data_IF_889621530945
#
_entry.id   IF_889621530945
#
_cell.length_a   1.000
_cell.length_b   1.000
_cell.length_c   1.000
_cell.angle_alpha   90.00
_cell.angle_beta   90.00
_cell.angle_gamma   90.00
#
_symmetry.space_group_name_H-M   'P 1'
#
loop_
_entity.id
_entity.type
_entity.pdbx_description
1 polymer ?
#
# COMPACT_ATOMS: atom_id res chain seq x y z
N UNK A 1 -14.61 -21.82 -17.90
CA UNK A 1 -13.23 -22.60 -17.08
C UNK A 1 -13.79 -21.83 -15.76
N UNK A 2 -13.06 -23.10 -14.99
CA UNK A 2 -13.46 -23.22 -13.43
C UNK A 2 -13.34 -21.48 -12.73
N UNK A 3 -13.84 -20.98 -12.08
CA UNK A 3 -13.25 -19.99 -11.35
C UNK A 3 -12.16 -20.14 -10.51
N UNK A 4 -11.03 -19.27 -10.48
CA UNK A 4 -10.22 -20.11 -9.21
C UNK A 4 -10.58 -19.38 -8.19
N UNK A 5 -10.05 -20.30 -6.97
CA UNK A 5 -10.56 -20.04 -5.29
C UNK A 5 -9.85 -18.68 -5.11
N UNK A 6 -10.13 -17.82 -4.78
CA UNK A 6 -9.07 -16.46 -3.45
C UNK A 6 -9.61 -16.68 -2.30
N UNK A 7 -9.93 -17.48 -1.63
CA UNK A 7 -10.20 -17.76 -0.33
C UNK A 7 -8.73 -17.79 0.36
N UNK A 8 -8.57 -17.04 1.10
CA UNK A 8 -7.33 -17.13 2.32
C UNK A 8 -7.54 -17.05 3.76
N UNK A 9 -6.95 -17.50 4.38
CA UNK A 9 -6.66 -17.55 6.06
C UNK A 9 -6.10 -16.18 6.32
N UNK A 10 -6.75 -15.53 7.06
CA UNK A 10 -6.27 -14.26 8.08
C UNK A 10 -6.44 -14.04 9.52
N UNK A 11 -5.54 -14.15 9.83
CA UNK A 11 -5.18 -14.08 11.78
C UNK A 11 -6.52 -15.64 12.17
N UNK A 12 -5.97 -16.66 11.50
CA UNK A 12 -6.68 -17.70 11.45
C UNK A 12 -8.56 -18.04 11.10
N UNK A 13 -8.80 -16.76 10.63
CA UNK A 13 -10.09 -16.98 10.18
C UNK A 13 -10.05 -17.08 8.73
N UNK A 14 -10.95 -18.08 7.96
CA UNK A 14 -11.30 -18.39 6.69
C UNK A 14 -11.69 -17.15 5.85
N UNK A 15 -11.22 -16.27 5.17
CA UNK A 15 -11.99 -15.32 4.25
C UNK A 15 -12.28 -15.94 2.45
N UNK A 16 -13.99 -15.33 1.84
CA UNK A 16 -14.23 -16.01 1.03
C UNK A 16 -13.00 -15.48 -0.11
N UNK A 17 -12.09 -14.08 0.13
CA UNK A 17 -11.47 -13.59 -0.80
C UNK A 17 -10.77 -12.10 0.30
N UNK A 18 -9.58 -12.14 -0.33
CA UNK A 18 -8.78 -11.01 0.33
C UNK A 18 -9.44 -9.56 0.69
N UNK A 19 -10.50 -9.17 -0.09
CA UNK A 19 -10.92 -7.99 -0.36
C UNK A 19 -12.12 -8.04 0.73
N UNK A 20 -11.40 -6.30 1.37
CA UNK A 20 -12.46 -5.71 2.50
C UNK A 20 -12.75 -4.24 2.79
N UNK A 21 -13.33 -3.88 2.82
CA UNK A 21 -14.22 -2.52 3.15
C UNK A 21 -13.24 -1.95 4.10
N UNK A 22 -12.33 -1.32 4.01
CA UNK A 22 -11.64 0.06 5.29
C UNK A 22 -12.47 0.25 6.14
N UNK A 23 -12.39 0.45 7.01
CA UNK A 23 -12.38 1.37 7.96
C UNK A 23 -12.61 2.81 7.68
N UNK A 24 -13.90 3.38 7.63
CA UNK A 24 -13.68 4.07 6.68
C UNK A 24 -15.59 4.73 6.26
N UNK A 25 -15.87 6.12 5.92
CA UNK A 25 -16.93 6.76 5.82
C UNK A 25 -18.09 5.95 5.12
N UNK A 26 -17.37 5.14 4.27
CA UNK A 26 -18.50 4.20 3.42
C UNK A 26 -18.63 2.53 3.57
N UNK A 27 -18.11 2.46 5.71
CA UNK A 27 -18.79 1.39 6.35
C UNK A 27 -19.23 1.62 7.45
N UNK A 28 -20.29 2.91 7.34
CA UNK A 28 -20.26 3.78 8.81
C UNK A 28 -21.81 3.21 9.59
N UNK A 29 -22.49 2.44 8.60
CA UNK A 29 -24.04 1.51 8.79
C UNK A 29 -24.42 0.43 8.40
N UNK A 30 -25.74 -0.48 8.82
CA UNK A 30 -25.71 -1.57 8.52
C UNK A 30 -25.80 -1.69 7.07
N UNK A 31 -26.85 -0.60 6.52
CA UNK A 31 -26.94 -0.62 5.29
C UNK A 31 -26.19 -0.84 4.26
N UNK A 32 -24.88 0.25 4.12
CA UNK A 32 -23.30 0.25 3.70
C UNK A 32 -22.78 -0.78 3.46
N UNK A 33 -22.62 -1.56 4.60
CA UNK A 33 -21.94 -2.45 4.93
C UNK A 33 -22.34 -4.23 4.03
N UNK A 34 -23.83 -4.19 4.29
CA UNK A 34 -24.71 -5.30 3.71
C UNK A 34 -24.63 -4.69 2.13
N UNK A 35 -24.54 -3.54 1.90
CA UNK A 35 -24.71 -3.33 0.14
C UNK A 35 -23.13 -4.11 -0.12
N UNK A 36 -22.19 -3.25 0.92
CA UNK A 36 -20.87 -4.24 0.30
C UNK A 36 -20.84 -5.88 0.03
N UNK A 37 -21.39 -6.01 1.35
CA UNK A 37 -21.29 -8.24 0.91
C UNK A 37 -22.17 -8.52 0.16
N UNK A 38 -23.30 -7.71 -0.07
CA UNK A 38 -24.37 -8.33 -1.56
C UNK A 38 -23.38 -8.09 -3.05
N UNK A 39 -22.37 -7.01 -3.04
CA UNK A 39 -21.13 -6.92 -4.23
C UNK A 39 -20.51 -8.24 -4.06
N UNK A 40 -20.17 -9.00 -2.80
CA UNK A 40 -19.23 -10.07 -3.18
C UNK A 40 -17.89 -9.64 -1.81
N UNK A 41 -18.01 -8.15 -1.53
CA UNK A 41 -16.80 -8.07 -0.40
C UNK A 41 -16.22 -9.73 0.33
N UNK A 42 -15.20 -9.96 0.96
CA UNK A 42 -15.39 -10.56 2.10
C UNK A 42 -15.73 -10.39 3.56
N UNK A 43 -15.21 -8.96 3.79
CA UNK A 43 -15.31 -8.61 5.08
C UNK A 43 -15.56 -6.95 4.91
N UNK A 44 -15.17 -6.48 6.44
CA UNK A 44 -15.51 -4.93 6.32
C UNK A 44 -14.68 -4.65 7.76
N UNK A 45 -14.10 -4.29 7.58
CA UNK A 45 -13.68 -3.33 8.78
C UNK A 45 -14.73 -1.95 9.25
N UNK A 46 -15.38 -1.96 10.04
CA UNK A 46 -16.50 -0.66 10.55
C UNK A 46 -16.14 -0.09 10.82
N UNK A 47 -16.59 1.17 10.41
CA UNK A 47 -16.27 2.52 11.07
C UNK A 47 -15.28 2.88 12.28
N UNK A 48 -14.41 3.12 12.58
CA UNK A 48 -13.63 3.33 14.10
C UNK A 48 -14.81 3.96 14.91
N UNK A 49 -15.54 3.09 15.79
CA UNK A 49 -15.97 3.30 17.04
C UNK A 49 -15.25 3.70 18.57
N UNK A 50 -15.56 5.08 18.70
CA UNK A 50 -14.90 5.43 20.38
C UNK A 50 -16.40 5.63 21.89
N UNK A 51 -15.75 5.69 22.74
CA UNK A 51 -17.04 6.03 23.61
C UNK A 51 -17.44 7.39 23.63
N UNK A 52 -16.79 8.10 22.44
CA UNK A 52 -17.49 9.40 22.27
C UNK A 52 -17.83 9.73 20.62
N UNK A 53 -18.22 10.25 20.42
CA UNK A 53 -19.72 10.45 19.38
C UNK A 53 -18.94 12.15 18.69
N UNK A 54 -17.73 11.68 17.69
CA UNK A 54 -17.02 12.56 16.72
C UNK A 54 -18.22 13.94 16.22
N UNK A 55 -17.73 14.77 16.40
CA UNK A 55 -18.47 16.03 15.81
C UNK A 55 -17.63 16.57 14.50
N UNK A 56 -18.15 16.16 13.59
CA UNK A 56 -17.79 16.67 11.89
C UNK A 56 -17.63 18.05 11.53
N UNK A 57 -16.62 18.78 10.75
CA UNK A 57 -16.67 19.55 10.12
C UNK A 57 -17.56 19.41 8.63
N UNK A 58 -17.85 20.96 8.24
CA UNK A 58 -18.81 20.59 6.51
C UNK A 58 -17.94 21.57 6.46
N UNK A 59 -17.47 21.76 4.91
CA UNK A 59 -17.25 20.73 4.32
C UNK A 59 -15.95 19.82 4.68
N UNK A 60 -16.05 18.45 4.37
CA UNK A 60 -14.80 18.05 4.88
C UNK A 60 -13.67 16.89 3.77
N UNK A 61 -14.24 17.19 2.10
CA UNK A 61 -13.68 16.47 1.20
C UNK A 61 -13.19 17.10 0.58
N UNK A 62 -11.78 17.01 -0.20
CA UNK A 62 -10.97 17.38 -1.65
C UNK A 62 -10.70 16.18 -2.30
N UNK A 63 -9.76 16.59 -3.52
CA UNK A 63 -9.61 15.82 -4.35
C UNK A 63 -8.27 16.39 -5.02
N UNK A 64 -7.44 15.27 -5.92
CA UNK A 64 -6.52 15.80 -6.26
C UNK A 64 -6.64 15.21 -7.75
N UNK A 65 -6.74 15.35 -8.63
CA UNK A 65 -6.24 14.60 -10.02
C UNK A 65 -5.69 15.52 -11.19
N UNK A 66 -5.48 15.07 -12.10
CA UNK A 66 -4.71 15.56 -13.20
C UNK A 66 -5.64 15.83 -14.20
N UNK A 67 -5.59 16.44 -15.21
CA UNK A 67 -6.96 17.56 -16.07
C UNK A 67 -7.43 15.67 -17.27
N UNK A 68 -8.44 15.52 -17.01
CA UNK A 68 -9.43 14.36 -17.83
C UNK A 68 -8.79 13.17 -17.23
N UNK A 69 -8.62 13.07 -16.06
CA UNK A 69 -8.15 11.79 -15.01
C UNK A 69 -8.86 11.80 -14.22
N UNK A 70 -9.27 10.47 -13.52
CA UNK A 70 -9.70 10.14 -12.28
C UNK A 70 -8.72 10.41 -11.17
N UNK A 71 -9.59 11.14 -10.06
CA UNK A 71 -8.77 10.98 -8.58
C UNK A 71 -7.33 10.35 -8.81
N UNK A 72 -6.48 11.22 -8.56
CA UNK A 72 -5.41 10.06 -8.11
C UNK A 72 -5.16 10.27 -6.60
N UNK A 73 -5.66 11.34 -5.74
CA UNK A 73 -5.83 11.24 -4.39
C UNK A 73 -7.37 11.99 -3.80
N UNK A 74 -6.93 11.74 -2.21
CA UNK A 74 -8.48 11.86 -1.61
C UNK A 74 -7.69 12.47 -0.48
N UNK A 75 -8.71 13.41 -0.24
CA UNK A 75 -8.30 14.20 1.62
C UNK A 75 -9.40 14.31 2.25
N UNK A 76 -9.22 13.62 3.18
CA UNK A 76 -10.29 13.95 4.22
C UNK A 76 -10.22 14.02 5.67
N UNK A 77 -11.18 15.08 6.42
CA UNK A 77 -10.76 16.02 7.49
C UNK A 77 -12.00 14.78 8.20
N UNK A 78 -12.55 13.85 8.19
CA UNK A 78 -13.45 13.12 9.32
C UNK A 78 -12.55 12.19 10.15
N UNK A 79 -12.77 12.51 11.31
CA UNK A 79 -12.78 11.54 12.74
C UNK A 79 -13.18 10.27 12.36
N UNK A 80 -13.91 9.53 13.74
CA UNK A 80 -14.22 8.45 14.14
C UNK A 80 -15.77 8.19 13.89
N UNK A 81 -16.71 7.00 14.13
CA UNK A 81 -17.89 7.56 13.85
C UNK A 81 -19.04 8.74 14.62
N UNK A 82 -19.80 9.36 13.77
CA UNK A 82 -20.50 10.12 14.15
C UNK A 82 -21.79 9.69 15.19
N UNK A 83 -21.95 8.79 15.23
CA UNK A 83 -23.16 7.97 15.96
C UNK A 83 -22.86 7.10 16.99
N UNK A 84 -23.68 7.08 18.09
CA UNK A 84 -23.66 6.58 19.55
C UNK A 84 -22.71 5.36 19.75
N UNK A 85 -21.95 4.76 20.71
CA UNK A 85 -21.11 3.70 20.56
C UNK A 85 -22.42 2.51 20.73
N UNK A 86 -23.57 2.61 21.30
CA UNK A 86 -24.63 1.42 21.46
C UNK A 86 -24.78 1.39 20.28
N UNK A 87 -25.23 2.19 19.41
CA UNK A 87 -25.85 1.78 18.18
C UNK A 87 -24.91 1.29 16.76
N UNK A 88 -23.59 2.02 17.20
CA UNK A 88 -22.73 1.53 16.28
C UNK A 88 -22.30 -0.75 16.71
N UNK A 89 -22.41 -0.63 17.40
CA UNK A 89 -22.33 -2.07 18.23
C UNK A 89 -23.48 -2.91 18.12
N UNK A 90 -24.90 -2.58 17.94
CA UNK A 90 -26.20 -2.73 17.60
C UNK A 90 -25.85 -2.93 15.38
N UNK A 91 -25.48 -2.11 14.88
CA UNK A 91 -25.14 -2.50 13.52
C UNK A 91 -24.23 -4.01 13.18
N UNK A 92 -22.99 -3.90 13.98
CA UNK A 92 -21.41 -4.53 13.82
C UNK A 92 -22.69 -5.92 14.62
N UNK A 93 -23.37 -5.67 15.25
CA UNK A 93 -24.16 -7.48 15.93
C UNK A 93 -25.14 -8.10 14.66
N UNK A 94 -25.55 -6.97 14.02
CA UNK A 94 -26.71 -7.36 13.24
C UNK A 94 -26.30 -7.63 11.70
N UNK A 95 -24.90 -7.06 11.79
CA UNK A 95 -24.10 -7.64 10.32
C UNK A 95 -23.81 -9.16 10.76
N UNK A 96 -22.96 -9.17 11.30
CA UNK A 96 -22.37 -10.58 11.82
C UNK A 96 -23.52 -11.69 11.98
N UNK A 97 -24.91 -11.65 12.44
CA UNK A 97 -26.00 -12.31 12.57
C UNK A 97 -26.26 -12.66 10.94
N UNK A 98 -26.27 -11.48 10.47
CA UNK A 98 -27.20 -11.51 9.26
C UNK A 98 -26.19 -11.58 8.05
N UNK A 99 -24.63 -11.62 7.96
CA UNK A 99 -23.97 -12.24 7.07
C UNK A 99 -23.24 -13.11 7.36
N UNK A 100 -23.05 -14.32 7.90
CA UNK A 100 -22.13 -15.28 8.80
C UNK A 100 -21.31 -15.50 7.76
N UNK A 101 -21.39 -15.55 6.69
CA UNK A 101 -20.15 -15.89 5.62
C UNK A 101 -18.95 -14.85 5.23
N UNK A 102 -19.51 -13.42 5.54
CA UNK A 102 -18.87 -12.16 5.54
C UNK A 102 -18.41 -12.03 6.80
N UNK A 103 -16.77 -11.27 6.62
CA UNK A 103 -16.26 -11.30 8.03
C UNK A 103 -16.39 -9.75 8.55
N UNK A 104 -17.02 -9.15 9.18
CA UNK A 104 -17.73 -7.94 10.07
C UNK A 104 -16.01 -7.92 11.44
N UNK A 105 -15.34 -6.89 10.88
CA UNK A 105 -14.06 -6.58 12.14
C UNK A 105 -15.15 -5.07 12.98
N UNK A 106 -14.85 -5.62 14.05
CA UNK A 106 -14.69 -3.75 14.90
C UNK A 106 -13.37 -2.69 14.89
N UNK A 107 -13.59 -1.77 14.32
CA UNK A 107 -12.25 -0.68 14.20
C UNK A 107 -12.92 -0.13 15.19
N UNK A 108 -11.85 -0.01 16.27
CA UNK A 108 -12.25 0.67 17.80
C UNK A 108 -10.53 1.76 17.94
N UNK A 109 -11.55 2.78 18.97
CA UNK A 109 -10.74 3.41 19.29
C UNK A 109 -10.70 4.22 20.63
N UNK A 110 -9.77 3.70 21.73
CA UNK A 110 -10.04 4.84 22.95
C UNK A 110 -8.62 5.45 23.51
N UNK A 111 -9.27 6.63 24.34
CA UNK A 111 -8.37 7.50 25.09
C UNK A 111 -7.43 6.85 26.38
N UNK A 112 -8.03 6.13 26.77
CA UNK A 112 -7.20 5.48 27.79
C UNK A 112 -7.45 3.36 28.24
N UNK A 113 -6.94 3.11 29.50
CA UNK A 113 -6.91 1.53 28.99
C UNK A 113 -7.83 1.11 29.32
N UNK A 114 -9.02 1.95 30.38
CA UNK A 114 -10.41 1.58 30.37
C UNK A 114 -11.04 1.49 29.33
N UNK A 115 -11.00 2.42 28.60
CA UNK A 115 -12.06 2.48 27.08
C UNK A 115 -11.81 1.73 26.45
N UNK A 116 -10.72 1.04 25.92
CA UNK A 116 -9.65 0.36 25.70
C UNK A 116 -10.40 -1.17 25.32
N UNK A 117 -10.60 -1.48 26.72
CA UNK A 117 -11.08 -2.66 27.52
C UNK A 117 -12.18 -2.62 27.39
N UNK A 118 -12.98 -1.63 27.30
CA UNK A 118 -14.50 -1.90 27.22
C UNK A 118 -14.89 -1.76 25.61
N UNK A 119 -14.55 -1.02 25.15
CA UNK A 119 -14.80 -1.59 23.38
C UNK A 119 -14.32 -2.85 22.98
N UNK A 120 -13.17 -3.32 23.94
CA UNK A 120 -12.95 -4.61 23.49
C UNK A 120 -13.71 -6.39 23.38
N UNK A 121 -14.53 -5.73 25.23
CA UNK A 121 -15.63 -6.47 25.20
C UNK A 121 -17.49 -6.28 24.38
N UNK A 122 -17.05 -4.74 24.37
CA UNK A 122 -18.65 -4.56 23.49
C UNK A 122 -18.36 -5.38 22.36
N UNK A 123 -16.89 -5.57 21.64
CA UNK A 123 -16.67 -6.28 20.40
C UNK A 123 -16.84 -8.03 20.64
N UNK A 124 -16.19 -8.80 21.37
CA UNK A 124 -16.44 -9.56 21.90
C UNK A 124 -18.06 -9.73 21.81
N UNK A 125 -18.46 -8.98 22.80
CA UNK A 125 -20.25 -9.31 22.75
C UNK A 125 -21.04 -9.27 21.78
N UNK A 126 -20.53 -8.66 20.24
CA UNK A 126 -21.46 -8.24 18.94
C UNK A 126 -20.96 -9.36 17.86
N UNK A 127 -20.10 -10.28 18.96
CA UNK A 127 -19.94 -12.31 18.15
C UNK A 127 -18.74 -11.68 16.99
N UNK A 128 -17.97 -10.53 16.76
CA UNK A 128 -16.79 -10.36 16.09
C UNK A 128 -15.33 -11.26 15.94
N UNK A 129 -15.34 -12.03 14.98
CA UNK A 129 -14.05 -13.13 14.57
C UNK A 129 -12.79 -11.73 14.44
N UNK A 130 -12.68 -10.38 14.74
CA UNK A 130 -11.17 -9.50 14.41
C UNK A 130 -11.87 -8.71 15.16
N UNK A 131 -10.74 -8.22 15.84
CA UNK A 131 -10.57 -6.41 16.45
C UNK A 131 -9.88 -5.70 15.76
N UNK A 132 -9.59 -4.52 15.19
CA UNK A 132 -8.78 -3.66 14.84
C UNK A 132 -9.12 -2.44 15.85
N UNK A 133 -7.63 -1.92 16.05
CA UNK A 133 -7.47 -0.95 16.92
C UNK A 133 -6.89 -0.03 16.05
N UNK A 134 -7.26 1.46 16.01
CA UNK A 134 -7.23 2.25 15.26
C UNK A 134 -5.75 3.36 15.94
N UNK A 135 -4.78 3.38 15.69
CA UNK A 135 -3.70 4.31 16.55
C UNK A 135 -3.38 5.18 15.45
N UNK A 136 -4.30 5.39 14.37
CA UNK A 136 -3.55 6.03 13.68
C UNK A 136 -4.52 7.23 12.78
N UNK A 137 -5.67 7.60 13.31
CA UNK A 137 -6.31 8.57 13.09
C UNK A 137 -5.55 10.19 13.29
N UNK A 138 -5.42 11.18 11.41
CA UNK A 138 -4.92 12.10 11.74
C UNK A 138 -5.69 13.33 12.41
N UNK A 139 -6.83 13.05 12.63
CA UNK A 139 -7.94 14.16 12.43
C UNK A 139 -8.00 14.00 14.59
N UNK A 140 -7.70 13.41 14.92
CA UNK A 140 -8.00 13.60 16.79
C UNK A 140 -8.03 15.23 17.05
N UNK A 141 -8.85 15.16 17.83
CA UNK A 141 -8.20 16.84 18.38
C UNK A 141 -7.52 16.39 20.11
N UNK A 142 -7.27 15.23 20.77
CA UNK A 142 -6.76 15.02 21.70
C UNK A 142 -5.42 14.32 21.32
N UNK A 143 -3.96 14.67 22.12
CA UNK A 143 -3.12 13.96 21.58
C UNK A 143 -3.14 12.90 22.30
N UNK A 144 -4.07 12.10 23.17
CA UNK A 144 -3.91 10.74 23.66
C UNK A 144 -4.52 9.84 22.66
N UNK A 145 -5.07 10.37 21.51
CA UNK A 145 -5.81 9.48 20.88
C UNK A 145 -4.60 9.81 19.47
N UNK A 146 -5.20 8.66 18.26
CA UNK A 146 -4.97 8.68 16.71
C UNK A 146 -3.83 8.82 16.72
N UNK A 147 -3.11 9.54 15.76
CA UNK A 147 -1.71 9.22 15.25
C UNK A 147 -0.83 9.56 16.05
N UNK A 148 -0.83 10.44 17.34
CA UNK A 148 -0.25 10.82 18.18
C UNK A 148 0.27 9.74 18.94
N UNK A 149 -0.95 8.65 19.81
CA UNK A 149 -0.38 7.35 20.27
C UNK A 149 0.10 6.48 18.87
N UNK A 150 0.55 6.12 17.88
CA UNK A 150 0.63 5.40 16.87
C UNK A 150 2.17 5.90 16.38
N UNK A 151 2.59 6.73 17.23
CA UNK A 151 4.17 7.10 17.30
C UNK A 151 4.86 6.94 18.14
N UNK A 152 3.84 6.95 18.98
CA UNK A 152 4.36 6.13 20.52
C UNK A 152 4.78 4.58 20.46
N UNK A 153 5.61 4.20 21.22
CA UNK A 153 5.85 2.81 21.17
C UNK A 153 4.90 2.36 22.43
N UNK A 154 5.08 3.25 23.90
CA UNK A 154 4.70 2.99 24.86
C UNK A 154 3.08 3.04 25.01
N UNK A 155 2.46 3.87 24.61
CA UNK A 155 1.22 3.70 23.91
C UNK A 155 0.38 2.55 23.37
N UNK A 156 1.32 2.49 22.14
CA UNK A 156 1.07 1.15 20.90
C UNK A 156 1.23 0.18 21.93
N UNK A 157 1.82 -0.21 22.99
CA UNK A 157 2.29 -1.63 23.80
C UNK A 157 1.25 -1.81 24.70
N UNK A 158 1.19 -0.48 25.53
CA UNK A 158 0.07 -0.64 26.43
C UNK A 158 -1.15 -0.38 26.06
N UNK A 159 -1.99 0.12 25.11
CA UNK A 159 -3.37 -0.15 24.31
C UNK A 159 -3.78 -1.73 23.70
N UNK A 160 -2.49 -2.05 23.19
CA UNK A 160 -2.24 -3.53 22.62
C UNK A 160 -2.33 -4.31 23.55
N UNK A 161 -1.78 -4.49 25.02
CA UNK A 161 -2.09 -5.22 26.08
C UNK A 161 -3.13 -5.06 26.64
N UNK A 162 -3.95 -3.69 27.04
CA UNK A 162 -4.93 -4.14 27.15
C UNK A 162 -5.98 -4.54 26.18
N UNK A 163 -6.41 -4.82 25.45
CA UNK A 163 -6.87 -5.00 24.43
C UNK A 163 -6.99 -6.91 24.21
N UNK A 164 -5.07 -7.21 24.06
CA UNK A 164 -5.01 -8.45 24.00
C UNK A 164 -5.25 -9.44 25.47
N UNK A 165 -5.07 -8.78 26.62
CA UNK A 165 -5.37 -9.15 27.77
C UNK A 165 -7.46 -9.19 28.34
N UNK A 166 -7.76 -8.73 27.81
CA UNK A 166 -9.16 -8.87 27.71
C UNK A 166 -10.14 -9.56 26.89
N UNK A 167 -9.67 -9.62 25.53
CA UNK A 167 -10.58 -10.46 24.96
C UNK A 167 -9.67 -11.82 24.02
N UNK A 168 -10.39 -12.88 23.66
CA UNK A 168 -9.19 -13.80 22.95
C UNK A 168 -9.71 -13.87 21.68
N UNK A 169 -10.25 -12.52 20.94
CA UNK A 169 -10.54 -12.32 19.77
C UNK A 169 -9.04 -11.87 18.90
N UNK A 170 -8.35 -12.30 17.78
CA UNK A 170 -6.80 -11.68 17.01
C UNK A 170 -7.38 -10.14 16.97
N UNK A 171 -6.77 -9.35 17.73
CA UNK A 171 -5.92 -8.04 17.49
C UNK A 171 -5.22 -7.61 16.29
N UNK A 172 -5.57 -6.47 15.79
CA UNK A 172 -4.58 -5.77 14.49
C UNK A 172 -4.53 -4.30 15.23
N UNK A 173 -3.04 -4.13 15.27
CA UNK A 173 -2.98 -2.93 15.63
C UNK A 173 -2.49 -2.16 13.70
N UNK A 174 -3.70 -1.22 13.46
CA UNK A 174 -3.58 -0.21 12.65
C UNK A 174 -2.91 1.20 12.59
N UNK A 175 -1.70 1.01 12.07
CA UNK A 175 -0.89 1.93 12.02
C UNK A 175 -0.55 3.23 11.44
N UNK A 176 -0.17 4.15 11.67
CA UNK A 176 0.12 5.55 10.92
C UNK A 176 1.25 5.47 10.07
N UNK A 177 1.02 6.22 8.77
CA UNK A 177 2.22 6.40 8.21
C UNK A 177 2.96 7.65 8.03
N UNK A 178 2.44 8.30 9.29
CA UNK A 178 3.23 9.79 9.38
C UNK A 178 4.18 9.25 10.53
N UNK A 179 5.24 8.83 10.54
CA UNK A 179 6.43 8.41 10.88
C UNK A 179 7.11 7.57 10.32
N UNK A 180 8.62 7.95 10.54
CA UNK A 180 9.68 7.37 9.62
C UNK A 180 9.95 5.63 9.79
N UNK A 181 9.81 5.25 10.70
CA UNK A 181 10.03 3.72 11.02
C UNK A 181 8.77 2.72 11.17
N UNK A 182 8.21 2.54 10.77
CA UNK A 182 6.39 1.72 11.12
C UNK A 182 6.58 0.37 11.61
N UNK A 183 8.08 -0.31 11.58
CA UNK A 183 8.16 -1.57 12.20
C UNK A 183 8.66 -1.72 13.58
N UNK A 184 8.95 -0.03 13.92
CA UNK A 184 9.22 -0.22 15.45
C UNK A 184 8.09 0.03 16.08
N UNK A 185 7.17 0.31 16.19
CA UNK A 185 5.59 0.75 16.50
C UNK A 185 4.90 -0.51 16.42
N UNK A 186 5.29 -0.72 15.08
CA UNK A 186 4.08 -2.61 14.72
C UNK A 186 5.15 -3.29 15.85
N UNK A 187 6.55 -3.53 16.07
CA UNK A 187 6.92 -4.25 16.81
C UNK A 187 6.69 -4.22 18.48
N UNK A 188 6.18 -3.04 18.66
CA UNK A 188 5.57 -2.13 19.81
C UNK A 188 4.01 -3.17 20.30
N UNK A 189 3.65 -2.78 19.39
CA UNK A 189 1.83 -3.80 19.13
C UNK A 189 2.25 -5.00 19.28
N UNK A 190 2.85 -5.96 18.29
CA UNK A 190 3.32 -7.33 18.55
C UNK A 190 3.50 -7.64 19.72
N UNK A 191 4.44 -7.05 20.50
CA UNK A 191 4.88 -7.16 21.81
C UNK A 191 3.80 -7.11 23.04
N UNK A 192 3.09 -5.84 22.81
CA UNK A 192 1.35 -5.78 23.52
C UNK A 192 0.63 -6.95 23.26
N UNK A 193 0.77 -7.89 22.50
CA UNK A 193 -0.08 -9.30 21.61
C UNK A 193 -0.83 -8.57 20.68
N UNK A 194 -0.70 -7.65 19.75
CA UNK A 194 -1.55 -7.79 18.37
C UNK A 194 -0.86 -8.82 17.44
N UNK A 195 -2.07 -9.66 17.01
CA UNK A 195 -2.08 -10.78 16.09
C UNK A 195 -1.27 -10.50 14.85
N UNK A 196 -1.94 -9.36 14.50
CA UNK A 196 -1.27 -9.20 13.33
C UNK A 196 -1.54 -7.39 13.28
N UNK A 197 -0.77 -7.02 11.80
CA UNK A 197 -0.71 -5.17 11.61
C UNK A 197 -1.64 -5.11 10.48
N UNK A 198 -2.01 -3.72 10.81
CA UNK A 198 -2.54 -2.76 9.02
C UNK A 198 -2.11 -1.90 8.96
N UNK A 199 -1.65 -2.00 7.84
CA UNK A 199 -1.06 -0.43 7.23
C UNK A 199 -1.27 0.10 5.87
N UNK A 200 -1.44 1.46 5.35
CA UNK A 200 -1.37 2.29 6.25
C UNK A 200 -3.01 3.16 6.41
N UNK A 201 -2.94 4.24 7.58
CA UNK A 201 -4.03 4.88 7.48
C UNK A 201 -3.49 6.10 6.85
N UNK A 202 -4.05 7.00 6.65
CA UNK A 202 -3.76 8.52 5.45
C UNK A 202 -2.61 9.04 6.22
N UNK A 203 -1.84 9.73 5.08
CA UNK A 203 -0.78 10.39 5.39
C UNK A 203 -1.39 12.08 5.59
N UNK A 204 -0.63 12.82 6.39
CA UNK A 204 -0.86 14.41 6.59
C UNK A 204 -0.74 14.82 5.36
N UNK A 205 -1.78 15.74 4.92
CA UNK A 205 -1.17 16.61 3.86
C UNK A 205 -2.13 17.65 3.63
N UNK A 206 -1.29 18.52 2.46
CA UNK A 206 -2.76 19.60 2.32
C UNK A 206 -2.96 19.18 0.58
N UNK A 207 -3.86 19.09 -0.20
CA UNK A 207 -4.43 18.95 -1.45
C UNK A 207 -4.15 20.35 -2.10
N UNK A 208 -4.70 20.91 -1.97
CA UNK A 208 -4.94 22.57 -3.13
C UNK A 208 -5.02 23.83 -1.89
N UNK A 209 -4.26 24.98 -2.66
CA UNK A 209 -4.39 26.36 -2.18
C UNK A 209 -5.81 27.26 -3.21
N UNK A 210 -6.42 27.53 -3.05
CA UNK A 210 -7.64 28.83 -3.43
C UNK A 210 -6.71 30.12 -2.83
N UNK A 211 -6.19 30.47 -4.27
CA UNK A 211 -5.77 31.97 -4.48
C UNK A 211 -6.86 32.74 -4.36
N UNK A 212 -8.10 32.82 -4.41
CA UNK A 212 -9.29 33.50 -4.43
C UNK A 212 -9.13 34.06 -2.67
N UNK A 213 -9.00 33.09 -2.31
CA UNK A 213 -9.34 33.12 -0.17
C UNK A 213 -8.11 32.54 0.54
N UNK A 214 -6.92 32.52 -0.40
CA UNK A 214 -5.60 32.19 0.82
C UNK A 214 -5.80 31.53 0.99
N UNK A 215 -6.52 30.27 0.96
CA UNK A 215 -6.56 29.17 2.32
C UNK A 215 -6.50 27.79 1.10
N UNK A 216 -5.81 26.61 2.49
CA UNK A 216 -5.85 25.45 1.81
C UNK A 216 -7.58 24.37 1.31
N UNK A 217 -7.67 23.37 0.68
CA UNK A 217 -9.10 22.80 0.30
C UNK A 217 -9.33 21.76 1.44
N UNK A 218 -10.47 20.85 1.42
CA UNK A 218 -11.37 22.49 1.59
C UNK A 218 -11.67 22.85 2.68
N UNK A 219 -12.31 24.12 2.23
CA UNK A 219 -12.90 25.19 3.08
C UNK A 219 -13.97 25.40 4.03
N UNK A 220 -13.18 25.55 5.60
CA UNK A 220 -14.57 25.43 6.46
C UNK A 220 -14.39 27.04 7.05
N UNK A 221 -15.66 27.54 7.07
CA UNK A 221 -15.73 29.12 7.61
C UNK A 221 -14.29 29.81 7.43
N UNK A 222 -13.83 29.53 6.09
CA UNK A 222 -12.38 30.13 5.67
C UNK A 222 -11.62 30.10 5.73
N UNK A 223 -10.93 28.92 6.40
CA UNK A 223 -9.92 28.08 7.35
C UNK A 223 -9.98 26.87 6.21
N UNK A 224 -8.58 26.00 6.93
CA UNK A 224 -8.59 24.90 6.34
C UNK A 224 -7.69 23.53 7.51
N UNK A 225 -7.21 22.71 7.64
CA UNK A 225 -6.51 21.92 8.23
C UNK A 225 -5.56 21.27 7.47
N UNK A 226 -4.64 20.80 8.21
CA UNK A 226 -3.56 19.25 7.56
C UNK A 226 -4.22 18.28 7.50
N UNK A 227 -4.72 17.23 6.73
CA UNK A 227 -5.61 16.25 7.01
C UNK A 227 -4.90 15.12 6.35
N UNK A 228 -5.74 14.20 6.37
CA UNK A 228 -5.57 12.15 5.80
C UNK A 228 -5.41 12.33 4.41
N UNK A 229 -4.72 11.81 3.98
CA UNK A 229 -4.66 11.98 2.44
C UNK A 229 -4.46 10.43 1.90
N UNK A 230 -5.44 9.73 0.84
CA UNK A 230 -5.47 8.53 0.66
C UNK A 230 -5.55 8.63 -1.27
N UNK A 231 -6.04 7.39 -1.77
CA UNK A 231 -6.23 7.01 -3.16
C UNK A 231 -5.16 7.02 -3.91
N UNK A 232 -4.69 6.56 -5.11
CA UNK A 232 -3.79 5.75 -6.21
C UNK A 232 -2.44 6.36 -5.52
N UNK A 233 -2.20 7.46 -5.30
CA UNK A 233 -1.06 8.31 -5.44
C UNK A 233 -0.05 7.73 -3.95
N UNK A 234 -0.94 7.11 -3.13
CA UNK A 234 -0.45 6.64 -1.78
C UNK A 234 0.20 5.49 -1.72
N UNK A 235 -0.23 4.46 -2.89
CA UNK A 235 0.08 3.30 -2.80
C UNK A 235 1.58 2.43 -2.63
N UNK A 236 2.60 3.78 -3.36
CA UNK A 236 4.03 3.59 -3.29
C UNK A 236 4.35 3.40 -1.88
N UNK A 237 4.35 4.46 -1.09
CA UNK A 237 4.31 4.78 0.17
C UNK A 237 3.86 3.67 1.31
N UNK A 238 2.43 2.93 0.77
CA UNK A 238 1.99 1.90 1.92
C UNK A 238 2.76 0.65 1.34
N UNK A 239 2.85 0.16 -0.14
CA UNK A 239 4.12 -0.73 -0.06
C UNK A 239 5.12 -0.75 0.54
N UNK A 240 5.79 0.13 0.87
CA UNK A 240 7.19 0.26 1.32
C UNK A 240 6.97 0.38 3.06
N UNK A 241 5.56 0.63 3.27
CA UNK A 241 5.90 0.47 4.77
C UNK A 241 5.57 -0.97 5.19
N UNK A 242 4.50 -1.77 4.44
CA UNK A 242 4.03 -2.90 4.48
C UNK A 242 5.34 -4.05 4.56
N UNK A 243 5.80 -3.76 3.37
CA UNK A 243 7.52 -4.44 3.16
C UNK A 243 8.41 -4.51 4.13
N UNK A 244 8.49 -2.84 5.18
CA UNK A 244 9.07 -2.70 6.33
C UNK A 244 8.82 -4.18 7.10
N UNK A 245 7.65 -4.10 7.31
CA UNK A 245 7.27 -4.89 8.64
C UNK A 245 7.08 -5.75 8.59
N UNK A 246 7.14 -6.49 7.05
CA UNK A 246 7.07 -7.96 6.84
C UNK A 246 8.53 -8.38 7.28
N UNK A 247 9.35 -7.58 6.54
CA UNK A 247 11.01 -7.59 6.11
C UNK A 247 11.47 -8.21 7.47
N UNK A 248 11.08 -7.61 8.49
CA UNK A 248 11.32 -7.33 10.00
C UNK A 248 11.29 -8.74 10.85
N UNK A 249 12.53 -9.24 11.15
CA UNK A 249 12.46 -10.62 11.73
C UNK A 249 12.40 -10.71 12.96
N UNK A 250 12.23 -9.72 13.67
CA UNK A 250 11.95 -9.91 15.04
C UNK A 250 10.00 -9.97 15.48
N UNK A 251 9.41 -9.39 14.33
CA UNK A 251 7.78 -9.37 13.96
C UNK A 251 7.59 -10.34 13.46
N UNK A 252 8.21 -11.00 12.42
CA UNK A 252 8.43 -12.42 11.67
C UNK A 252 8.19 -13.41 12.96
N UNK A 253 9.09 -13.45 13.48
CA UNK A 253 9.58 -14.58 14.61
C UNK A 253 8.39 -14.33 15.73
N UNK A 254 8.05 -13.52 16.34
CA UNK A 254 7.33 -13.40 16.91
C UNK A 254 5.72 -13.10 16.80
N UNK A 255 5.21 -13.19 15.80
CA UNK A 255 3.68 -13.82 15.05
C UNK A 255 3.62 -15.27 14.61
N UNK A 256 4.74 -15.70 14.38
CA UNK A 256 5.08 -17.13 13.93
C UNK A 256 5.03 -18.34 15.44
N UNK A 257 5.77 -17.44 16.13
CA UNK A 257 5.73 -18.64 17.28
C UNK A 257 4.51 -17.75 18.68
N UNK A 258 3.92 -16.93 18.33
CA UNK A 258 2.84 -16.48 19.11
C UNK A 258 1.84 -18.04 19.44
N UNK A 259 1.76 -18.45 20.88
CA UNK A 259 0.92 -19.38 21.71
C UNK A 259 -0.70 -19.38 21.51
N UNK A 260 -0.46 -18.14 21.59
CA UNK A 260 -2.13 -17.67 21.59
C UNK A 260 -3.09 -17.86 20.36
N UNK A 261 -2.41 -17.17 18.70
CA UNK A 261 -2.53 -17.58 17.87
C UNK A 261 -1.27 -18.29 17.05
N UNK A 262 -2.34 -19.19 16.87
CA UNK A 262 -0.64 -19.99 16.15
C UNK A 262 -1.51 -20.41 14.46
N UNK A 263 -1.17 -19.28 14.00
CA UNK A 263 -1.33 -19.32 12.39
C UNK A 263 -0.73 -19.75 11.29
N UNK A 264 0.44 -20.38 11.60
CA UNK A 264 1.69 -21.50 10.76
C UNK A 264 2.03 -20.26 10.32
N UNK A 265 1.70 -19.16 9.77
CA UNK A 265 2.41 -17.82 9.07
C UNK A 265 3.20 -16.65 9.86
N UNK A 266 4.37 -16.42 9.04
CA UNK A 266 5.05 -15.19 9.98
C UNK A 266 4.37 -13.79 9.68
N UNK A 267 3.34 -14.10 8.58
CA UNK A 267 2.62 -12.92 7.71
C UNK A 267 1.16 -12.67 8.01
N UNK A 268 1.03 -11.77 8.72
CA UNK A 268 -0.45 -11.74 9.28
C UNK A 268 -0.34 -9.99 9.16
N UNK A 269 -0.63 -9.52 7.86
CA UNK A 269 -0.47 -8.18 7.23
C UNK A 269 -2.04 -7.87 6.49
N UNK A 270 -2.16 -7.09 7.03
CA UNK A 270 -3.61 -6.02 6.39
C UNK A 270 -2.87 -5.16 5.61
N UNK A 271 -3.00 -4.78 4.19
CA UNK A 271 -2.28 -3.94 3.01
C UNK A 271 -3.75 -3.12 2.89
N UNK A 272 -3.07 -1.78 3.16
CA UNK A 272 -3.90 -0.53 2.98
C UNK A 272 -3.49 0.75 1.98
N UNK A 273 -4.25 1.27 1.20
CA UNK A 273 -3.42 2.46 0.62
C UNK A 273 -3.60 2.33 -1.25
N UNK A 274 -4.46 2.97 -1.54
CA UNK A 274 -4.00 2.83 -2.93
C UNK A 274 -4.62 1.75 -3.92
N UNK A 275 -5.19 0.73 -3.23
CA UNK A 275 -5.58 -0.44 -4.11
C UNK A 275 -6.80 0.51 -4.86
N UNK A 276 -6.82 0.12 -6.14
CA UNK A 276 -8.13 0.40 -7.43
C UNK A 276 -7.83 -0.70 -7.91
N UNK A 277 -7.98 -1.70 -8.32
CA UNK A 277 -7.40 -2.39 -9.49
C UNK A 277 -6.80 -3.71 -8.73
N UNK A 278 -7.24 -5.08 -9.39
CA UNK A 278 -6.76 -6.57 -9.36
C UNK A 278 -4.99 -6.09 -9.51
N UNK A 279 -4.34 -5.18 -10.41
CA UNK A 279 -2.82 -5.28 -10.02
C UNK A 279 -2.83 -4.58 -8.96
N UNK A 280 -2.96 -3.77 -8.16
CA UNK A 280 -3.16 -3.37 -7.02
C UNK A 280 -2.93 -4.08 -6.22
N UNK A 281 -3.69 -4.82 -5.73
CA UNK A 281 -4.52 -5.80 -5.27
C UNK A 281 -3.17 -7.47 -5.19
N UNK A 282 -2.64 -7.41 -6.45
CA UNK A 282 -1.63 -8.90 -6.54
C UNK A 282 -0.33 -8.17 -5.94
N UNK A 283 -0.21 -6.97 -6.23
CA UNK A 283 1.21 -6.30 -5.72
C UNK A 283 0.89 -6.37 -4.35
N UNK A 284 0.36 -6.42 -3.38
CA UNK A 284 0.05 -6.25 -1.91
C UNK A 284 0.52 -7.58 -1.39
N UNK A 285 -0.71 -8.60 -1.97
CA UNK A 285 -0.12 -9.94 -1.53
C UNK A 285 1.01 -10.80 -2.06
N UNK A 286 1.96 -10.54 -3.00
CA UNK A 286 2.63 -10.30 -3.53
C UNK A 286 4.10 -9.99 -2.52
N UNK A 287 4.10 -8.39 -1.81
CA UNK A 287 4.44 -8.22 -1.19
C UNK A 287 4.28 -9.16 1.00
N UNK A 288 3.70 -9.95 0.40
CA UNK A 288 3.04 -10.81 1.49
C UNK A 288 1.97 -10.34 2.66
N UNK A 289 1.08 -9.35 1.80
CA UNK A 289 -0.54 -9.13 2.69
C UNK A 289 -1.19 -10.05 2.54
N UNK A 290 -2.19 -10.91 3.41
CA UNK A 290 -3.01 -11.74 3.65
C UNK A 290 -4.11 -11.46 3.27
N UNK A 291 -4.82 -10.04 3.26
CA UNK A 291 -5.63 -8.85 3.58
C UNK A 291 -5.77 -7.74 3.08
N UNK A 292 -6.17 -7.35 2.27
CA UNK A 292 -6.38 -6.43 1.63
C UNK A 292 -7.62 -4.80 2.11
N UNK A 293 -7.70 -4.00 2.42
CA UNK A 293 -8.29 -2.72 3.09
C UNK A 293 -8.32 -1.72 1.80
N UNK A 294 -10.24 -1.75 1.63
CA UNK A 294 -10.01 -0.52 0.11
C UNK A 294 -10.92 0.34 0.55
N UNK A 295 -10.55 1.84 0.39
CA UNK A 295 -11.85 2.54 0.88
C UNK A 295 -12.09 4.16 -0.17
N UNK A 296 -10.87 4.09 -0.96
CA UNK A 296 -11.16 5.45 -1.56
C UNK A 296 -11.70 5.00 -3.18
N UNK A 297 -11.28 4.04 -3.58
CA UNK A 297 -11.48 3.34 -5.16
C UNK A 297 -13.66 3.26 -4.85
N UNK A 298 -13.47 2.36 -3.63
CA UNK A 298 -15.40 2.71 -3.20
C UNK A 298 -15.77 3.81 -3.13
N UNK A 299 -15.54 4.89 -2.75
CA UNK A 299 -15.78 6.41 -2.87
C UNK A 299 -16.47 6.62 -4.29
N UNK A 300 -15.25 6.34 -5.12
CA UNK A 300 -15.03 6.85 -7.17
C UNK A 300 -15.86 5.69 -7.67
N UNK A 301 -16.07 4.73 -7.33
CA UNK A 301 -16.40 3.80 -8.30
C UNK A 301 -17.61 2.59 -7.55
N UNK A 302 -18.34 3.01 -6.41
CA UNK A 302 -19.17 2.10 -5.50
C UNK A 302 -18.72 0.85 -5.28
N UNK A 303 -19.42 -0.03 -4.76
CA UNK A 303 -19.01 -1.11 -4.06
C UNK A 303 -18.39 -2.52 -4.98
N UNK A 304 -19.28 -2.23 -6.14
CA UNK A 304 -19.21 -3.08 -7.08
C UNK A 304 -17.99 -3.03 -7.94
N UNK A 305 -16.89 -2.01 -8.03
CA UNK A 305 -15.52 -2.49 -8.21
C UNK A 305 -14.83 -3.73 -7.58
N UNK A 306 -15.72 -4.37 -6.84
CA UNK A 306 -14.87 -5.47 -6.21
C UNK A 306 -15.13 -7.16 -7.08
N UNK A 307 -16.01 -6.89 -7.90
CA UNK A 307 -16.21 -7.46 -8.86
C UNK A 307 -14.96 -7.44 -10.29
N UNK A 308 -14.84 -6.59 -10.58
CA UNK A 308 -13.47 -6.84 -11.47
C UNK A 308 -12.44 -6.91 -10.88
N UNK A 309 -12.20 -6.73 -9.44
CA UNK A 309 -10.79 -7.28 -8.67
C UNK A 309 -10.64 -8.65 -8.55
N UNK A 310 -11.69 -9.32 -8.49
CA UNK A 310 -12.28 -10.49 -8.06
C UNK A 310 -11.79 -11.22 -9.25
N UNK A 311 -12.44 -10.62 -10.45
CA UNK A 311 -12.22 -11.28 -12.03
C UNK A 311 -10.98 -11.25 -12.42
N UNK A 312 -10.13 -10.26 -12.26
CA UNK A 312 -8.95 -9.99 -12.82
C UNK A 312 -8.00 -10.68 -11.86
N UNK A 313 -8.07 -10.37 -10.56
CA UNK A 313 -6.76 -11.42 -9.66
C UNK A 313 -7.09 -12.72 -9.97
N UNK A 314 -8.55 -13.36 -10.38
CA UNK A 314 -9.06 -14.69 -10.82
C UNK A 314 -7.80 -15.10 -11.99
N UNK A 315 -8.14 -14.16 -13.08
CA UNK A 315 -7.57 -14.28 -14.41
C UNK A 315 -5.88 -14.14 -14.14
N UNK A 316 -5.71 -13.22 -13.91
CA UNK A 316 -4.31 -12.96 -13.30
C UNK A 316 -3.23 -14.95 -12.45
N UNK A 317 -3.95 -15.20 -11.72
CA UNK A 317 -3.88 -16.75 -11.35
C UNK A 317 -3.87 -17.84 -12.55
N UNK A 318 -5.20 -17.79 -13.02
CA UNK A 318 -5.13 -18.29 -14.15
C UNK A 318 -3.38 -18.58 -15.46
N UNK A 319 -3.21 -17.14 -15.48
CA UNK A 319 -2.19 -17.06 -16.67
C UNK A 319 -0.89 -17.45 -15.85
N UNK A 320 -0.97 -17.21 -14.80
CA UNK A 320 0.31 -17.25 -14.13
C UNK A 320 0.83 -19.45 -13.38
N UNK A 321 -0.58 -19.61 -13.42
CA UNK A 321 -0.56 -21.18 -13.50
C UNK A 321 -0.88 -21.45 -11.96
N UNK A 322 -1.15 -20.19 -11.04
CA UNK A 322 -1.56 -19.86 -9.22
C UNK A 322 -2.79 -21.28 -9.06
N UNK A 323 -3.18 -21.84 -8.12
CA UNK A 323 -4.03 -22.38 -7.66
C UNK A 323 -4.97 -22.19 -6.64
N UNK A 324 -3.89 -21.27 -5.97
CA UNK A 324 -4.74 -20.82 -4.66
C UNK A 324 -3.84 -19.22 -4.36
N UNK A 325 -4.23 -18.60 -3.65
CA UNK A 325 -3.44 -17.36 -3.39
C UNK A 325 -2.17 -17.25 -2.27
N UNK A 326 -1.86 -18.71 -1.32
CA UNK A 326 -1.30 -18.99 -0.86
C UNK A 326 0.16 -19.48 -1.94
N UNK A 327 0.06 -19.44 -2.74
CA UNK A 327 1.24 -19.60 -3.92
C UNK A 327 2.06 -18.72 -4.50
N UNK A 328 1.44 -17.30 -4.17
CA UNK A 328 2.12 -16.20 -4.53
C UNK A 328 2.26 -14.88 -3.31
N UNK A 329 1.37 -15.13 -2.37
CA UNK A 329 2.02 -13.87 -1.06
C UNK A 329 3.07 -14.25 -0.79
N UNK A 330 3.69 -13.13 -0.81
CA UNK A 330 4.84 -12.69 -0.41
C UNK A 330 5.89 -13.54 -1.68
N UNK A 331 6.43 -14.43 -2.93
CA UNK A 331 7.00 -14.05 -3.75
C UNK A 331 7.76 -13.13 -3.90
N UNK A 332 7.39 -11.71 -3.92
CA UNK A 332 8.33 -10.65 -4.04
C UNK A 332 9.33 -10.28 -2.90
N UNK A 333 8.88 -10.25 -1.93
CA UNK A 333 9.42 -10.02 -0.49
C UNK A 333 10.82 -10.46 -0.51
N UNK A 334 11.49 -11.47 -1.08
CA UNK A 334 12.63 -11.92 -1.02
C UNK A 334 13.81 -10.95 -1.83
N UNK A 335 13.26 -10.69 -2.96
CA UNK A 335 13.55 -9.66 -3.74
C UNK A 335 13.90 -8.15 -3.70
N UNK A 336 13.31 -7.69 -2.45
CA UNK A 336 13.50 -6.12 -2.67
C UNK A 336 14.41 -6.21 -1.19
N UNK A 337 15.50 -5.66 -1.63
CA UNK A 337 16.94 -5.50 -1.06
C UNK A 337 17.51 -4.30 -0.44
N UNK A 338 17.90 -3.87 0.41
CA UNK A 338 18.95 -3.17 0.43
C UNK A 338 19.67 -2.64 -0.38
N UNK A 339 19.37 -1.19 -0.51
CA UNK A 339 19.79 -0.58 -2.00
C UNK A 339 21.99 -0.86 -1.96
N UNK A 340 22.56 -0.80 -1.06
CA UNK A 340 23.76 -1.57 -1.26
C UNK A 340 24.02 -2.57 -1.55
N UNK A 341 22.76 -3.30 -1.24
CA UNK A 341 23.29 -5.24 -1.90
C UNK A 341 22.82 -5.06 -3.24
N UNK A 342 22.23 -4.19 -4.41
CA UNK A 342 22.13 -4.18 -5.64
C UNK A 342 23.49 -3.92 -6.39
N UNK A 343 23.42 -4.92 -7.05
CA UNK A 343 24.74 -4.87 -8.06
C UNK A 343 24.48 -3.94 -8.80
N UNK A 344 25.81 -3.69 -9.39
CA UNK A 344 26.38 -2.30 -9.86
C UNK A 344 27.45 -2.33 -10.35
N UNK A 345 27.68 -3.66 -10.91
CA UNK A 345 28.87 -3.90 -11.83
C UNK A 345 28.52 -4.10 -13.45
N UNK A 346 27.44 -3.84 -13.29
CA UNK A 346 26.86 -3.03 -15.07
C UNK A 346 25.86 -2.52 -15.56
N UNK A 347 25.56 -1.72 -16.69
CA UNK A 347 24.61 -0.84 -17.37
C UNK A 347 23.68 -1.30 -18.16
N UNK A 348 22.45 -1.54 -18.54
CA UNK A 348 21.87 -1.67 -19.05
C UNK A 348 21.50 -0.52 -20.35
N UNK A 349 21.89 -0.35 -21.49
CA UNK A 349 21.73 0.69 -22.38
C UNK A 349 20.10 0.26 -22.59
N UNK A 350 19.61 1.77 -23.65
CA UNK A 350 17.80 1.53 -24.29
C UNK A 350 18.53 1.55 -25.29
N UNK A 351 17.42 0.52 -26.15
CA UNK A 351 17.26 0.14 -27.18
C UNK A 351 15.40 0.75 -28.48
N UNK A 352 15.83 1.10 -29.08
CA UNK A 352 15.41 2.19 -29.39
C UNK A 352 14.15 1.23 -30.76
N UNK A 353 13.01 1.07 -30.82
CA UNK A 353 12.32 0.28 -32.11
C UNK A 353 11.99 1.44 -33.20
N UNK A 354 12.81 1.56 -34.45
CA UNK A 354 12.43 2.43 -35.15
C UNK A 354 11.04 2.22 -35.93
N UNK A 355 10.60 1.41 -35.93
CA UNK A 355 9.40 0.85 -36.31
C UNK A 355 8.17 1.41 -35.57
N UNK A 356 8.34 1.18 -33.98
CA UNK A 356 7.51 1.74 -33.20
C UNK A 356 7.42 2.98 -33.09
N UNK A 357 8.10 3.32 -33.15
CA UNK A 357 8.51 5.05 -32.41
C UNK A 357 7.94 6.19 -33.90
N UNK A 358 7.07 6.91 -33.12
CA UNK A 358 6.45 7.81 -33.89
C UNK A 358 7.07 9.14 -34.17
N UNK A 359 8.05 9.82 -33.51
CA UNK A 359 8.99 10.96 -34.05
C UNK A 359 8.55 11.94 -32.91
N UNK A 360 8.03 11.56 -31.36
CA UNK A 360 7.58 12.62 -30.72
C UNK A 360 8.65 13.27 -30.12
N UNK A 361 9.99 13.33 -30.05
CA UNK A 361 10.83 13.33 -29.45
C UNK A 361 10.97 13.89 -27.71
N UNK A 362 9.85 13.19 -26.94
CA UNK A 362 9.97 13.20 -25.64
C UNK A 362 11.08 12.47 -25.11
N UNK A 363 11.57 11.39 -25.86
CA UNK A 363 13.03 11.12 -24.94
C UNK A 363 14.13 11.80 -24.91
N UNK A 364 14.01 12.42 -26.34
CA UNK A 364 15.49 13.50 -26.44
C UNK A 364 14.98 14.49 -25.28
N UNK A 365 14.12 15.23 -25.38
CA UNK A 365 14.46 16.36 -24.23
C UNK A 365 14.02 16.22 -22.88
N UNK A 366 13.63 15.45 -22.93
CA UNK A 366 13.92 14.62 -21.50
C UNK A 366 15.25 13.99 -21.22
N UNK A 367 16.29 13.31 -21.97
CA UNK A 367 17.51 13.39 -21.53
C UNK A 367 18.54 14.27 -21.66
N UNK A 368 18.35 15.44 -23.33
CA UNK A 368 18.95 16.49 -23.20
C UNK A 368 18.53 17.53 -22.40
N UNK A 369 17.59 17.85 -22.01
CA UNK A 369 17.23 18.75 -21.01
C UNK A 369 17.52 18.60 -19.06
N UNK A 370 16.90 17.35 -18.79
CA UNK A 370 16.91 17.14 -17.73
C UNK A 370 17.47 16.14 -17.29
N UNK A 371 18.63 15.38 -18.04
CA UNK A 371 19.65 14.42 -17.63
C UNK A 371 20.81 14.19 -18.35
N UNK A 372 21.42 13.39 -18.84
CA UNK A 372 22.68 13.09 -19.58
C UNK A 372 23.03 13.81 -20.55
N UNK A 373 22.18 14.20 -20.87
CA UNK A 373 22.22 14.41 -22.97
C UNK A 373 23.30 13.43 -23.60
N UNK A 374 22.31 12.20 -23.42
CA UNK A 374 22.96 11.16 -23.72
C UNK A 374 21.72 10.27 -25.36
N UNK A 375 21.19 11.41 -25.62
CA UNK A 375 20.21 10.91 -26.85
C UNK A 375 20.60 12.39 -27.84
N UNK A 376 21.02 12.20 -29.00
CA UNK A 376 20.91 12.80 -29.85
C UNK A 376 19.70 13.31 -31.05
N UNK A 377 19.29 13.99 -31.64
CA UNK A 377 18.00 14.38 -32.40
C UNK A 377 18.80 13.52 -33.93
N UNK A 378 18.37 12.91 -34.62
CA UNK A 378 18.27 13.20 -35.66
C UNK A 378 17.38 13.09 -36.40
N UNK A 379 17.42 14.78 -37.05
CA UNK A 379 15.97 15.49 -37.58
C UNK A 379 15.64 15.08 -38.67
N UNK A 380 16.41 14.42 -39.66
CA UNK A 380 15.79 13.67 -40.98
C UNK A 380 15.35 12.82 -40.62
N UNK A 381 15.23 11.60 -40.08
CA UNK A 381 15.00 10.48 -39.40
C UNK A 381 13.72 10.81 -38.51
N UNK A 382 13.61 11.55 -37.91
CA UNK A 382 13.00 11.96 -36.97
C UNK A 382 13.10 10.67 -35.74
N UNK A 383 13.95 10.73 -35.47
CA UNK A 383 14.51 9.52 -34.55
C UNK A 383 15.78 10.08 -33.46
N UNK A 384 15.49 9.03 -32.16
CA UNK A 384 16.87 9.55 -31.16
C UNK A 384 17.50 8.45 -31.95
N UNK A 385 19.00 8.77 -31.45
CA UNK A 385 20.22 8.34 -31.52
C UNK A 385 20.90 8.39 -30.26
N UNK A 386 21.21 6.96 -29.64
CA UNK A 386 22.08 7.30 -28.53
C UNK A 386 23.45 7.28 -28.74
N UNK A 387 23.90 8.08 -27.87
CA UNK A 387 25.38 8.30 -27.69
C UNK A 387 26.08 7.92 -26.50
N UNK A 388 27.69 7.74 -26.75
CA UNK A 388 28.28 7.50 -25.26
C UNK A 388 27.91 7.78 -23.80
N UNK A 389 27.17 9.30 -23.68
CA UNK A 389 27.59 9.41 -22.57
C UNK A 389 26.24 8.60 -21.69
N UNK A 390 25.73 7.55 -22.64
CA UNK A 390 24.48 6.76 -21.69
C UNK A 390 24.74 5.83 -21.05
N UNK A 391 24.36 6.68 -19.51
CA UNK A 391 24.50 6.12 -18.06
C UNK A 391 23.64 4.65 -17.54
N UNK A 392 22.24 4.77 -18.43
CA UNK A 392 21.41 3.34 -18.37
C UNK A 392 20.29 3.84 -17.56
N UNK A 393 20.40 5.10 -16.99
CA UNK A 393 19.21 5.29 -16.49
C UNK A 393 17.75 5.05 -16.89
N UNK A 394 17.06 4.65 -18.29
CA UNK A 394 16.10 4.13 -18.37
C UNK A 394 15.27 5.59 -18.43
N UNK A 395 15.19 6.68 -18.45
CA UNK A 395 14.22 7.83 -18.41
C UNK A 395 13.43 8.03 -19.43
N UNK A 396 14.45 8.01 -20.49
CA UNK A 396 13.61 7.47 -21.96
C UNK A 396 12.13 6.63 -22.33
N UNK A 397 12.62 5.81 -21.06
CA UNK A 397 12.00 4.48 -21.54
C UNK A 397 10.33 4.97 -20.54
N UNK A 398 10.53 5.51 -19.81
CA UNK A 398 9.36 6.11 -18.90
C UNK A 398 8.43 7.31 -19.40
N UNK A 399 9.16 8.16 -19.95
CA UNK A 399 8.66 9.52 -20.71
C UNK A 399 8.11 8.73 -22.27
N UNK A 400 8.26 7.76 -22.77
CA UNK A 400 7.83 7.03 -24.18
C UNK A 400 6.22 6.96 -24.08
N UNK A 401 5.50 7.95 -25.17
CA UNK A 401 4.18 7.25 -24.92
C UNK A 401 3.60 6.35 -25.96
N UNK A 402 4.79 5.39 -26.21
CA UNK A 402 4.27 4.47 -27.39
C UNK A 402 4.95 2.95 -26.57
N UNK A 403 4.15 1.76 -26.18
CA UNK A 403 4.42 1.25 -25.23
C UNK A 403 5.58 0.08 -26.05
N UNK A 404 6.29 -0.37 -25.01
CA UNK A 404 7.57 -1.11 -26.59
C UNK A 404 8.52 -0.74 -27.33
N UNK A 405 8.34 0.30 -27.26
CA UNK A 405 9.40 1.32 -28.33
C UNK A 405 10.68 1.44 -28.04
N UNK A 406 10.41 1.82 -26.24
CA UNK A 406 11.95 1.62 -26.20
C UNK A 406 12.34 0.53 -24.91
N UNK A 407 13.14 -0.45 -25.31
CA UNK A 407 13.55 -1.71 -24.23
C UNK A 407 14.69 -1.63 -23.71
N UNK A 408 15.19 -2.24 -23.09
CA UNK A 408 16.30 -2.47 -22.63
C UNK A 408 17.39 -3.31 -23.45
N UNK A 409 18.06 -2.88 -23.51
CA UNK A 409 18.98 -3.42 -24.93
C UNK A 409 20.86 -3.69 -24.82
N UNK A 410 21.52 -3.59 -24.78
CA UNK A 410 22.74 -4.12 -24.69
C UNK A 410 23.39 -3.88 -23.37
N UNK A 411 24.03 -4.80 -22.86
CA UNK A 411 24.81 -4.51 -21.46
C UNK A 411 25.77 -4.61 -21.32
N UNK A 412 26.36 -3.77 -20.78
CA UNK A 412 28.25 -3.01 -20.63
C UNK A 412 28.12 -3.35 -19.28
N UNK A 413 29.25 -4.37 -19.01
CA UNK A 413 30.02 -4.92 -17.60
C UNK A 413 30.93 -3.62 -17.18
N UNK A 414 31.38 -3.03 -16.21
CA UNK A 414 32.72 -2.78 -15.49
C UNK A 414 34.05 -3.73 -15.78
N UNK A 415 35.30 -2.53 -16.14
CA UNK A 415 35.82 -3.18 -15.98
C UNK A 415 37.11 -2.74 -14.95
N UNK A 416 37.56 -4.27 -14.39
CA UNK A 416 37.86 -3.74 -13.16
C UNK A 416 40.13 -4.59 -13.17
N UNK A 417 40.18 -3.45 -12.84
CA UNK A 417 42.51 -3.96 -12.83
C UNK A 417 42.60 -5.38 -11.94
N UNK A 418 43.47 -5.72 -12.34
CA UNK A 418 43.97 -7.26 -11.43
C UNK A 418 43.96 -6.47 -9.69
N UNK A 419 43.56 -5.70 -9.35
CA UNK A 419 43.62 -5.54 -7.91
C UNK A 419 41.72 -5.51 -7.45
N UNK A 420 40.99 -5.81 -8.09
CA UNK A 420 39.23 -5.49 -8.58
C UNK A 420 39.01 -4.35 -8.19
N UNK A 421 40.12 -2.91 -8.45
CA UNK A 421 39.14 -1.35 -8.88
C UNK A 421 38.81 -1.32 -10.04
N UNK A 422 37.66 -0.71 -10.04
CA UNK A 422 37.08 -0.25 -11.30
C UNK A 422 37.92 0.78 -12.27
N UNK A 423 38.72 0.33 -13.59
CA UNK A 423 39.03 0.79 -14.60
C UNK A 423 38.73 2.06 -14.94
N UNK A 424 39.16 3.54 -15.00
CA UNK A 424 38.65 4.31 -15.55
C UNK A 424 39.48 4.97 -17.00
N UNK A 425 38.69 5.84 -17.34
CA UNK A 425 39.79 6.73 -18.84
C UNK A 425 41.04 6.85 -18.48
N UNK A 426 41.77 6.49 -19.00
CA UNK A 426 43.47 7.43 -19.30
C UNK A 426 43.05 8.72 -19.49
N UNK A 427 41.91 9.29 -20.49
CA UNK A 427 41.95 10.49 -20.55
C UNK A 427 41.00 11.79 -19.58
N UNK A 428 40.72 10.61 -19.16
CA UNK A 428 39.08 11.33 -18.07
C UNK A 428 39.10 10.45 -17.09
N UNK A 429 39.17 10.75 -16.01
CA UNK A 429 39.31 9.95 -14.73
C UNK A 429 37.53 9.37 -14.05
N UNK A 430 37.23 10.61 -14.26
CA UNK A 430 35.64 10.60 -14.06
C UNK A 430 34.89 9.35 -14.61
N UNK A 431 35.54 9.01 -16.27
CA UNK A 431 34.92 7.69 -17.28
C UNK A 431 35.52 6.60 -16.44
N UNK A 432 34.01 5.69 -16.59
CA UNK A 432 34.42 4.33 -15.61
C UNK A 432 34.30 3.63 -17.45
N UNK A 433 35.22 2.44 -17.60
CA UNK A 433 35.58 1.76 -18.57
C UNK A 433 34.42 0.43 -18.65
N UNK A 434 33.90 0.22 -19.66
CA UNK A 434 32.52 -0.79 -20.03
C UNK A 434 33.41 -1.86 -20.84
N UNK A 435 32.96 -2.81 -20.95
CA UNK A 435 33.42 -4.33 -21.92
C UNK A 435 31.81 -5.05 -22.23
N UNK A 436 31.95 -5.61 -23.21
CA UNK A 436 30.53 -6.48 -23.38
C UNK A 436 31.10 -8.20 -22.93
N UNK A 437 29.94 -8.41 -22.18
CA UNK A 437 30.75 -10.14 -21.85
C UNK A 437 29.50 -10.47 -21.73
N UNK A 438 29.06 -11.90 -22.73
CA UNK A 438 28.26 -12.41 -23.23
C UNK A 438 28.40 -13.44 -22.40
N UNK A 439 29.25 -14.39 -21.82
CA UNK A 439 29.09 -15.38 -20.27
C UNK A 439 28.39 -14.88 -19.08
N UNK A 440 28.28 -13.67 -18.43
CA UNK A 440 27.84 -12.53 -17.44
C UNK A 440 26.01 -12.57 -17.96
N UNK A 441 25.62 -11.79 -19.17
CA UNK A 441 25.11 -11.91 -19.74
C UNK A 441 23.79 -12.59 -19.60
N UNK A 442 23.87 -14.30 -19.61
CA UNK A 442 23.28 -14.79 -19.58
C UNK A 442 22.87 -15.39 -18.12
N UNK A 443 23.26 -14.87 -17.41
CA UNK A 443 23.12 -15.10 -15.61
C UNK A 443 22.35 -13.81 -15.05
N UNK A 444 21.79 -13.04 -15.79
CA UNK A 444 21.23 -11.64 -15.17
C UNK A 444 19.61 -12.06 -16.01
N UNK A 445 18.74 -12.29 -15.31
CA UNK A 445 17.58 -11.94 -15.87
C UNK A 445 16.46 -11.20 -15.72
N UNK A 446 16.61 -10.45 -16.74
CA UNK A 446 16.38 -9.13 -17.34
C UNK A 446 15.00 -9.04 -17.76
N UNK A 447 14.51 -10.16 -18.60
CA UNK A 447 13.04 -9.99 -18.38
C UNK A 447 12.10 -10.04 -17.89
N UNK A 448 11.91 -10.44 -16.58
CA UNK A 448 11.30 -9.72 -15.34
C UNK A 448 11.12 -8.58 -15.13
N UNK A 449 11.88 -8.03 -15.74
CA UNK A 449 11.65 -6.23 -14.89
C UNK A 449 10.71 -5.37 -16.35
N UNK A 450 10.17 -5.86 -17.74
CA UNK A 450 9.51 -4.96 -18.69
C UNK A 450 8.43 -5.54 -19.42
N UNK A 451 7.56 -7.05 -18.75
CA UNK A 451 6.95 -7.30 -18.86
C UNK A 451 5.96 -7.26 -17.79
#
# INVERSE_FOLDING_TARGET
MAKKDLSIKYLGVDTMNPFFLSSSPVGGNYDMVAKCYEAGWGGCFFKTVGIFVADECSPRFDQTNKEGLPWVGFKNMEQISDKPTELNFEYIYRLVRDYPDHITVASIMGSTVEEWKQLAKMSEEAGVKLIEGNFSCPQMTSHDMGSDVGTNNELVYTYSKAVSETTDIPFIAKMTPNCKNMEEHALAAIKGGAAGVSAINTIKSITNVDFENMTAMPVVDGKSSISGYSGAAVKPIALRFCTQVLQNEDIHNMVKKNKKYDFGHGHEMSGIGGIETWRDAAEFLAVGCRNLQVTTAIMQYGYRIVEDMISGLQFFMEERGYNNLDEFVGCALPNIIPAEELNREYKVLPQFDDKKCIGCGRCYVSCYDAAHQAIDWNEKKRRPELNDKCVGCHLCLNVCPVQECITPGEIKWKVRDKKGNVERDAKDASKIKFKKDKKKEKSLNLKAHYE
#
